data_IF_499982726405
#
_entry.id   IF_499982726405
#
_cell.length_a   1.000
_cell.length_b   1.000
_cell.length_c   1.000
_cell.angle_alpha   90.00
_cell.angle_beta   90.00
_cell.angle_gamma   90.00
#
_symmetry.space_group_name_H-M   'P 1'
#
loop_
_entity.id
_entity.type
_entity.pdbx_description
1 polymer ?
#
# COMPACT_ATOMS: atom_id res chain seq x y z
N UNK A 1 17.73 -21.96 -15.79
CA UNK A 1 18.91 -21.93 -14.73
C UNK A 1 18.53 -21.20 -13.71
N UNK A 2 19.53 -21.31 -13.16
CA UNK A 2 19.51 -20.23 -11.70
C UNK A 2 20.51 -19.36 -11.75
N UNK A 3 20.06 -17.91 -11.05
CA UNK A 3 20.91 -16.70 -10.23
C UNK A 3 20.45 -16.04 -9.51
N UNK A 4 21.11 -15.12 -9.46
CA UNK A 4 21.35 -14.53 -7.88
C UNK A 4 20.91 -13.01 -8.49
N UNK A 5 20.06 -12.04 -7.93
CA UNK A 5 20.38 -10.43 -8.44
C UNK A 5 20.55 -10.02 -7.13
N UNK A 6 21.36 -9.04 -7.32
CA UNK A 6 21.69 -8.14 -6.31
C UNK A 6 21.80 -6.69 -7.29
N UNK A 7 21.69 -5.69 -6.63
CA UNK A 7 21.47 -4.12 -7.16
C UNK A 7 21.00 -3.60 -6.05
N UNK A 8 22.83 -2.57 -5.60
CA UNK A 8 22.50 -1.97 -4.47
C UNK A 8 21.39 -0.11 -4.62
N UNK A 9 20.61 -0.20 -5.51
CA UNK A 9 19.74 0.68 -5.92
C UNK A 9 19.22 0.70 -7.16
N UNK A 10 17.76 0.41 -6.81
CA UNK A 10 16.53 0.20 -8.04
C UNK A 10 15.98 1.74 -7.24
N UNK A 11 15.67 2.26 -9.08
CA UNK A 11 14.64 3.40 -8.87
C UNK A 11 13.29 3.29 -9.62
N UNK A 12 12.51 3.38 -9.58
CA UNK A 12 11.26 3.21 -9.79
C UNK A 12 10.60 4.69 -9.79
N UNK A 13 10.03 5.14 -10.93
CA UNK A 13 9.49 6.62 -10.78
C UNK A 13 8.62 6.83 -8.97
N UNK A 14 8.96 7.69 -8.21
CA UNK A 14 8.37 7.83 -7.16
C UNK A 14 8.74 6.74 -6.38
N UNK A 15 9.64 6.29 -6.24
CA UNK A 15 10.13 4.63 -5.05
C UNK A 15 11.35 4.84 -5.41
N UNK A 16 12.52 4.69 -4.20
CA UNK A 16 13.66 3.92 -4.67
C UNK A 16 13.87 3.38 -3.65
N UNK A 17 14.54 1.81 -3.97
CA UNK A 17 14.86 0.48 -3.40
C UNK A 17 16.56 0.74 -3.69
N UNK A 18 16.71 0.09 -2.05
CA UNK A 18 18.02 -0.39 -1.87
C UNK A 18 18.24 -1.48 -1.47
N UNK A 19 19.68 -1.88 -1.53
CA UNK A 19 19.94 -3.42 -1.21
C UNK A 19 19.47 -4.63 -1.61
N UNK A 20 18.73 -4.02 -3.09
CA UNK A 20 17.74 -5.82 -3.78
C UNK A 20 18.91 -6.88 -3.47
N UNK A 21 17.94 -7.77 -3.19
CA UNK A 21 18.41 -8.95 -3.14
C UNK A 21 17.82 -10.28 -3.77
N UNK A 22 18.11 -11.14 -4.50
CA UNK A 22 16.83 -12.28 -4.38
C UNK A 22 17.56 -13.49 -5.59
N UNK A 23 17.02 -14.37 -5.61
CA UNK A 23 17.09 -15.23 -6.73
C UNK A 23 16.14 -15.84 -7.86
N UNK A 24 16.91 -15.63 -9.04
CA UNK A 24 16.19 -15.99 -10.19
C UNK A 24 16.06 -16.80 -10.69
N UNK A 25 15.18 -17.56 -11.02
CA UNK A 25 15.19 -18.88 -11.74
C UNK A 25 14.48 -18.49 -13.19
N UNK A 26 15.17 -18.83 -14.13
CA UNK A 26 14.50 -18.47 -15.87
C UNK A 26 14.44 -20.24 -16.38
N UNK A 27 13.37 -20.31 -17.45
CA UNK A 27 12.96 -21.17 -17.77
C UNK A 27 12.36 -21.07 -19.40
N UNK A 28 12.55 -21.17 -20.55
CA UNK A 28 12.41 -20.40 -21.59
C UNK A 28 12.16 -18.94 -21.83
N UNK A 29 10.90 -18.45 -21.80
CA UNK A 29 10.60 -16.88 -21.69
C UNK A 29 10.15 -16.57 -19.91
N UNK A 30 9.85 -17.27 -19.14
CA UNK A 30 9.88 -17.28 -18.05
C UNK A 30 10.93 -16.97 -16.93
N UNK A 31 10.79 -16.01 -16.31
CA UNK A 31 11.71 -15.50 -14.93
C UNK A 31 10.79 -15.91 -13.76
N UNK A 32 11.09 -16.59 -12.51
CA UNK A 32 10.86 -16.68 -11.93
C UNK A 32 11.90 -15.90 -10.64
N UNK A 33 11.21 -15.42 -9.41
CA UNK A 33 12.05 -13.96 -8.48
C UNK A 33 11.32 -14.80 -7.36
N UNK A 34 12.38 -15.33 -6.52
CA UNK A 34 11.95 -15.52 -4.88
C UNK A 34 13.22 -14.83 -3.88
N UNK A 35 12.81 -14.75 -2.61
CA UNK A 35 13.32 -14.31 -1.20
C UNK A 35 14.02 -13.19 -1.81
N UNK A 36 13.35 -12.34 -2.45
CA UNK A 36 13.70 -10.74 -2.80
C UNK A 36 13.90 -10.01 -1.11
N UNK A 37 14.39 -9.08 -1.45
CA UNK A 37 14.72 -8.57 -0.11
C UNK A 37 14.88 -6.92 -0.74
N UNK A 38 14.66 -5.86 -0.19
CA UNK A 38 15.00 -4.61 -0.51
C UNK A 38 14.77 -3.72 0.72
N UNK A 39 15.43 -2.69 0.93
CA UNK A 39 15.08 -1.42 1.62
C UNK A 39 14.27 -0.48 1.29
N UNK A 40 13.42 -0.08 1.63
CA UNK A 40 12.61 1.26 1.46
C UNK A 40 11.55 1.70 1.97
N UNK A 41 11.22 2.90 1.96
CA UNK A 41 10.71 3.51 2.76
C UNK A 41 11.20 3.44 4.46
N UNK A 42 12.68 4.09 4.68
CA UNK A 42 13.31 3.15 6.18
C UNK A 42 12.79 2.15 6.11
N UNK A 43 11.82 0.98 5.74
CA UNK A 43 11.57 -0.33 6.38
C UNK A 43 12.13 -1.37 4.92
N UNK A 44 11.50 -2.64 5.16
CA UNK A 44 12.21 -3.15 4.28
C UNK A 44 10.52 -4.14 3.52
N UNK A 45 11.17 -4.33 2.08
CA UNK A 45 10.18 -5.08 1.38
C UNK A 45 10.56 -6.29 1.30
N UNK A 46 10.07 -7.89 1.54
CA UNK A 46 10.15 -8.82 1.00
C UNK A 46 9.35 -9.33 -0.03
N UNK A 47 9.92 -10.02 -0.97
CA UNK A 47 8.70 -9.92 -2.12
C UNK A 47 8.85 -11.10 -2.88
N UNK A 48 8.32 -11.83 -3.89
CA UNK A 48 8.31 -12.45 -4.93
C UNK A 48 7.28 -12.48 -6.68
N UNK A 49 7.59 -12.90 -7.11
CA UNK A 49 6.71 -12.91 -8.56
C UNK A 49 7.87 -13.33 -9.77
N UNK A 50 7.13 -13.06 -10.91
CA UNK A 50 7.35 -13.72 -12.06
C UNK A 50 7.06 -12.50 -13.01
N UNK A 51 8.05 -12.89 -14.15
CA UNK A 51 8.22 -12.18 -15.86
C UNK A 51 8.14 -12.99 -16.83
N UNK A 52 7.65 -12.72 -17.69
CA UNK A 52 7.18 -13.46 -19.19
C UNK A 52 7.90 -12.79 -20.04
N UNK A 53 8.88 -12.58 -20.80
CA UNK A 53 9.74 -12.02 -21.47
C UNK A 53 9.25 -11.83 -22.89
N UNK A 54 8.20 -12.71 -22.98
CA UNK A 54 7.26 -12.41 -24.57
C UNK A 54 6.46 -11.49 -24.53
N UNK A 55 5.64 -11.93 -23.73
CA UNK A 55 4.70 -11.21 -23.39
C UNK A 55 4.49 -9.64 -22.66
N UNK A 56 5.50 -9.65 -21.79
CA UNK A 56 5.75 -8.75 -20.82
C UNK A 56 5.11 -8.56 -19.70
N UNK A 57 4.23 -9.41 -19.04
CA UNK A 57 3.47 -9.54 -18.46
C UNK A 57 4.43 -9.87 -16.73
N UNK A 58 3.72 -9.60 -16.04
CA UNK A 58 4.52 -9.85 -14.87
C UNK A 58 3.63 -9.92 -13.56
N UNK A 59 4.39 -10.42 -12.63
CA UNK A 59 3.32 -10.09 -11.31
C UNK A 59 4.30 -10.44 -9.83
N UNK A 60 3.91 -9.35 -9.11
CA UNK A 60 4.81 -8.56 -7.63
C UNK A 60 4.45 -9.08 -6.80
N UNK A 61 4.30 -10.06 -5.58
CA UNK A 61 4.03 -10.22 -4.71
C UNK A 61 4.87 -9.80 -2.95
N UNK A 62 4.02 -8.54 -2.75
CA UNK A 62 5.49 -8.17 -1.44
C UNK A 62 4.55 -8.11 -0.11
N UNK A 63 5.23 -7.94 0.87
CA UNK A 63 4.91 -7.50 2.34
C UNK A 63 6.00 -6.48 2.65
N UNK A 64 5.61 -5.22 2.97
CA UNK A 64 6.75 -4.31 3.92
C UNK A 64 6.30 -4.24 5.02
N UNK A 65 7.58 -4.54 5.96
CA UNK A 65 8.03 -4.29 7.26
C UNK A 65 8.32 -3.00 8.00
N UNK A 66 8.15 -2.69 8.68
CA UNK A 66 8.20 -1.37 9.20
C UNK A 66 8.79 -0.12 8.26
N UNK A 67 7.42 0.01 7.66
CA UNK A 67 7.72 1.01 6.38
C UNK A 67 7.01 2.42 7.55
N UNK A 68 7.99 3.70 7.42
CA UNK A 68 7.73 5.41 7.73
C UNK A 68 6.86 5.44 6.81
N UNK A 69 5.80 5.99 7.75
CA UNK A 69 4.62 6.98 6.62
C UNK A 69 5.35 8.01 6.02
N UNK A 70 5.79 8.45 6.57
CA UNK A 70 6.53 10.15 7.12
C UNK A 70 7.31 9.77 5.14
N UNK A 71 8.23 8.90 4.70
CA UNK A 71 9.12 8.69 3.99
C UNK A 71 8.24 8.27 2.72
N UNK A 72 6.99 7.55 2.77
CA UNK A 72 6.24 6.58 1.61
C UNK A 72 5.01 8.02 1.29
N UNK A 73 4.75 8.55 2.12
CA UNK A 73 3.99 9.75 2.00
C UNK A 73 4.10 10.95 3.04
N UNK A 74 5.36 11.73 2.50
CA UNK A 74 5.47 13.17 3.09
C UNK A 74 4.59 14.25 3.16
N UNK A 75 3.33 14.44 2.69
CA UNK A 75 2.33 15.32 2.79
C UNK A 75 1.61 14.68 3.36
N UNK A 76 1.71 13.30 3.92
CA UNK A 76 0.18 12.95 4.56
C UNK A 76 0.39 13.63 5.96
N UNK A 77 1.15 13.89 6.61
CA UNK A 77 1.31 14.29 8.39
C UNK A 77 1.24 13.49 9.04
N UNK A 78 1.76 11.70 8.36
CA UNK A 78 1.67 11.05 9.03
C UNK A 78 2.69 10.50 9.71
N UNK A 79 2.92 10.40 11.00
CA UNK A 79 4.38 9.50 11.80
C UNK A 79 3.96 8.41 12.07
N UNK A 80 3.72 7.58 11.74
CA UNK A 80 3.71 5.94 11.81
C UNK A 80 4.32 5.18 11.41
N UNK A 81 4.41 3.65 12.14
CA UNK A 81 5.29 2.53 10.99
C UNK A 81 4.08 1.79 10.35
N UNK A 82 4.33 1.50 9.34
CA UNK A 82 3.69 0.56 8.27
C UNK A 82 3.51 -0.85 7.96
N UNK A 83 2.80 -2.10 8.10
CA UNK A 83 2.99 -3.10 7.84
C UNK A 83 2.27 -2.78 6.63
N UNK A 84 2.46 -3.24 5.34
CA UNK A 84 1.89 -3.46 3.83
C UNK A 84 1.92 -4.62 3.24
N UNK A 85 0.42 -5.26 2.68
CA UNK A 85 0.53 -6.80 2.07
C UNK A 85 0.50 -5.80 0.34
N UNK A 86 1.31 -6.08 -0.63
CA UNK A 86 1.12 -5.43 -1.66
C UNK A 86 1.07 -6.77 -2.88
N UNK A 87 0.13 -6.87 -4.14
CA UNK A 87 -0.19 -7.74 -5.33
C UNK A 87 0.06 -6.52 -6.10
N UNK A 88 0.62 -6.63 -7.37
CA UNK A 88 0.83 -6.44 -8.82
C UNK A 88 0.71 -7.15 -9.64
N UNK A 89 -0.31 -6.64 -10.45
CA UNK A 89 -0.48 -7.77 -11.86
C UNK A 89 -0.38 -6.53 -12.92
N UNK A 90 0.34 -7.15 -14.18
CA UNK A 90 1.07 -6.02 -14.95
C UNK A 90 0.65 -6.63 -16.18
N UNK A 91 -0.14 -6.45 -17.26
CA UNK A 91 -0.19 -6.95 -18.60
C UNK A 91 0.83 -6.38 -19.30
N UNK A 92 1.79 -6.10 -19.15
CA UNK A 92 2.87 -5.05 -19.97
C UNK A 92 2.99 -3.74 -20.17
N UNK A 93 1.51 -2.87 -19.61
CA UNK A 93 1.60 -1.99 -20.15
C UNK A 93 1.08 -1.41 -18.54
N UNK A 94 1.50 0.02 -18.47
CA UNK A 94 1.39 1.03 -17.26
C UNK A 94 -0.26 1.05 -17.12
N UNK A 95 -1.01 1.84 -17.93
CA UNK A 95 -2.69 1.31 -18.33
C UNK A 95 -3.40 0.23 -17.76
N UNK A 96 -2.46 -0.77 -17.80
CA UNK A 96 -2.99 -1.89 -16.98
C UNK A 96 -2.53 -2.85 -16.42
N UNK A 97 -1.93 -1.94 -15.32
CA UNK A 97 -1.16 -2.06 -14.08
C UNK A 97 -2.07 -2.19 -13.10
N UNK A 98 -2.73 -3.27 -12.42
CA UNK A 98 -3.32 -2.95 -10.82
C UNK A 98 -2.01 -3.58 -10.00
N UNK A 99 -2.99 -2.60 -8.73
CA UNK A 99 -2.55 -2.38 -7.22
C UNK A 99 -3.51 -2.79 -6.17
N UNK A 100 -3.04 -3.91 -5.53
CA UNK A 100 -3.68 -4.30 -4.48
C UNK A 100 -3.53 -4.90 -3.48
N UNK A 101 -4.11 -4.37 -2.03
CA UNK A 101 -3.32 -5.09 -0.78
C UNK A 101 -4.09 -4.55 0.72
N UNK A 102 -3.50 -4.65 1.73
CA UNK A 102 -3.72 -4.27 2.66
C UNK A 102 -2.89 -3.23 3.48
N UNK A 103 -2.89 -2.18 4.47
CA UNK A 103 -1.81 -1.39 5.63
C UNK A 103 -2.52 -1.82 6.44
N UNK A 104 -1.78 -2.14 7.48
CA UNK A 104 -1.85 -1.88 8.76
C UNK A 104 -0.61 -1.16 9.70
N UNK A 105 -1.17 0.29 10.43
CA UNK A 105 0.26 0.95 10.75
C UNK A 105 -0.01 0.43 12.25
N UNK A 106 1.42 0.80 13.36
CA UNK A 106 1.58 0.49 14.82
C UNK A 106 0.65 2.09 15.03
N UNK A 107 0.63 2.16 16.35
CA UNK A 107 0.78 3.88 16.95
C UNK A 107 1.52 4.70 16.36
N UNK A 108 0.62 5.79 16.23
CA UNK A 108 1.26 7.00 15.76
C UNK A 108 1.03 8.66 15.93
N UNK A 109 1.50 9.65 15.42
CA UNK A 109 0.52 10.88 15.35
C UNK A 109 -0.05 11.47 13.82
N UNK A 110 -1.11 12.04 13.69
CA UNK A 110 -1.52 12.70 13.03
C UNK A 110 -1.04 14.49 13.41
N UNK A 111 -0.46 15.19 12.29
CA UNK A 111 0.25 16.55 12.28
C UNK A 111 1.04 16.92 13.78
N UNK A 112 1.56 15.76 14.04
CA UNK A 112 1.96 15.44 15.53
C UNK A 112 1.66 15.68 16.94
N UNK A 113 0.12 15.82 16.72
CA UNK A 113 -0.31 15.89 17.40
C UNK A 113 -1.71 15.52 18.25
N UNK A 114 -2.27 14.23 16.86
CA UNK A 114 -3.66 13.83 17.73
C UNK A 114 -2.95 12.26 17.27
N UNK A 115 -2.69 11.39 18.25
CA UNK A 115 -2.42 10.59 18.76
C UNK A 115 -3.56 9.59 18.38
N UNK A 116 -3.23 8.41 17.59
CA UNK A 116 -3.57 7.26 17.17
C UNK A 116 -2.83 5.79 17.09
N UNK A 117 -4.20 4.77 17.89
CA UNK A 117 -3.34 3.32 18.01
C UNK A 117 -2.92 2.69 17.17
N UNK A 118 -3.86 2.58 16.06
CA UNK A 118 -3.89 2.20 14.55
C UNK A 118 -4.51 2.85 13.49
N UNK A 119 -3.97 2.74 12.06
CA UNK A 119 -4.70 3.15 11.21
C UNK A 119 -4.40 1.75 10.20
N UNK A 120 -5.17 1.42 9.59
CA UNK A 120 -5.73 0.23 8.16
C UNK A 120 -6.85 -0.09 6.84
N UNK A 121 -6.25 -0.16 6.54
CA UNK A 121 -7.40 -0.92 5.21
C UNK A 121 -6.99 -1.12 4.01
N UNK A 122 -7.97 -1.45 3.38
CA UNK A 122 -7.53 -2.38 2.00
C UNK A 122 -7.51 -1.10 0.69
N UNK A 123 -6.05 -1.85 -0.08
CA UNK A 123 -6.75 -0.69 -1.47
C UNK A 123 -6.38 -1.44 -2.71
N UNK A 124 -7.36 -0.90 -4.05
CA UNK A 124 -7.40 -1.27 -5.27
C UNK A 124 -7.10 -0.13 -5.82
N UNK A 125 -6.45 -0.57 -6.77
CA UNK A 125 -6.04 0.47 -7.87
C UNK A 125 -5.73 0.19 -9.29
N UNK A 126 -6.12 0.90 -10.04
CA UNK A 126 -6.39 0.54 -11.57
C UNK A 126 -6.11 1.98 -12.38
N UNK A 127 -5.54 2.32 -13.48
CA UNK A 127 -5.41 3.73 -14.54
C UNK A 127 -7.30 4.29 -14.14
N UNK A 128 -6.50 5.37 -13.15
CA UNK A 128 -7.51 6.31 -13.11
C UNK A 128 -8.38 6.33 -12.05
N UNK A 129 -8.36 5.06 -11.37
CA UNK A 129 -9.53 4.56 -10.38
C UNK A 129 -8.29 3.99 -8.81
N UNK A 130 -8.60 5.04 -7.85
CA UNK A 130 -8.02 4.62 -6.66
C UNK A 130 -9.16 4.52 -5.83
N UNK A 131 -9.25 3.18 -5.27
CA UNK A 131 -9.80 2.47 -4.30
C UNK A 131 -9.50 2.35 -2.64
N UNK A 132 -9.82 2.89 -1.56
CA UNK A 132 -10.00 2.52 -0.20
C UNK A 132 -10.65 1.56 0.14
N UNK A 133 -10.76 0.92 0.92
CA UNK A 133 -11.78 0.10 1.44
C UNK A 133 -11.33 -0.07 2.94
N UNK A 134 -12.53 -0.76 4.10
CA UNK A 134 -12.24 -0.76 5.30
C UNK A 134 -11.56 0.06 6.43
N UNK A 135 -11.99 1.25 6.15
CA UNK A 135 -10.82 2.00 6.48
C UNK A 135 -11.01 2.46 8.46
N UNK A 136 -10.55 2.02 8.85
CA UNK A 136 -10.07 2.35 10.38
C UNK A 136 -9.00 3.02 10.83
N UNK A 137 -9.64 3.93 11.74
CA UNK A 137 -8.54 4.82 12.58
C UNK A 137 -8.88 4.41 13.96
N UNK A 138 -8.27 3.55 14.26
CA UNK A 138 -8.23 3.36 16.13
C UNK A 138 -7.85 4.48 16.82
N UNK A 139 -8.33 5.34 17.60
CA UNK A 139 -7.77 6.47 18.03
C UNK A 139 -7.47 6.38 19.69
N UNK A 140 -7.20 4.96 20.35
CA UNK A 140 -7.29 4.59 21.76
C UNK A 140 -8.81 4.39 22.16
N UNK A 141 -8.84 4.25 23.58
CA UNK A 141 -9.92 4.15 24.76
C UNK A 141 -10.97 3.59 24.21
N UNK A 142 -11.04 2.78 22.84
CA UNK A 142 -12.20 2.44 22.46
C UNK A 142 -13.03 3.46 21.83
N UNK A 143 -12.28 4.73 21.28
CA UNK A 143 -12.84 5.13 20.16
C UNK A 143 -12.74 4.60 18.66
N UNK A 144 -13.38 5.12 17.98
CA UNK A 144 -12.79 4.74 16.56
C UNK A 144 -13.85 5.44 15.44
N UNK A 145 -12.39 5.43 14.42
CA UNK A 145 -13.62 6.04 13.35
C UNK A 145 -13.09 5.10 11.91
N UNK A 146 -14.43 4.82 11.05
CA UNK A 146 -14.19 4.15 10.29
C UNK A 146 -15.09 4.77 8.93
N UNK A 147 -14.57 4.02 7.41
CA UNK A 147 -15.09 4.17 6.66
C UNK A 147 -15.33 3.27 5.54
N UNK A 148 -16.19 3.23 5.10
CA UNK A 148 -16.65 1.95 4.45
C UNK A 148 -15.45 2.30 2.97
N UNK A 149 -15.48 2.79 2.52
CA UNK A 149 -14.89 3.48 1.18
C UNK A 149 -14.28 4.53 0.72
N UNK A 150 -13.45 4.82 0.05
CA UNK A 150 -13.33 6.15 -0.06
C UNK A 150 -12.43 5.89 -1.74
N UNK A 151 -13.01 6.32 -2.88
CA UNK A 151 -12.76 6.24 -4.54
C UNK A 151 -12.28 7.46 -4.54
N UNK A 152 -10.99 7.68 -5.37
CA UNK A 152 -10.89 8.69 -6.46
C UNK A 152 -10.78 7.87 -7.84
N UNK A 153 -11.90 8.60 -8.73
CA UNK A 153 -12.20 8.11 -10.15
C UNK A 153 -11.79 8.95 -11.25
N UNK A 154 -11.30 9.48 -12.22
CA UNK A 154 -10.83 9.98 -13.24
C UNK A 154 -10.77 12.02 -12.32
N UNK A 155 -10.16 11.66 -11.21
CA UNK A 155 -10.28 13.25 -10.66
C UNK A 155 -11.23 13.79 -9.61
N UNK A 156 -12.31 12.58 -9.76
CA UNK A 156 -13.69 13.00 -8.73
C UNK A 156 -13.46 11.82 -7.31
N UNK A 157 -13.42 12.60 -6.80
CA UNK A 157 -13.59 12.02 -4.92
C UNK A 157 -14.84 11.57 -4.56
N UNK A 158 -14.82 10.58 -4.01
CA UNK A 158 -15.85 10.39 -3.66
C UNK A 158 -15.76 8.88 -1.88
N UNK A 159 -16.47 9.73 -1.07
CA UNK A 159 -16.00 8.87 0.69
C UNK A 159 -17.46 8.73 1.12
N UNK A 160 -17.46 7.55 1.43
CA UNK A 160 -18.49 6.71 2.81
C UNK A 160 -18.62 7.09 3.82
N UNK A 161 -19.91 7.65 4.14
CA UNK A 161 -20.05 8.27 5.33
C UNK A 161 -19.09 7.59 6.43
N UNK A 162 -17.90 8.76 7.32
CA UNK A 162 -17.64 8.46 8.29
C UNK A 162 -18.01 8.21 9.30
N UNK A 163 -17.94 7.00 10.10
CA UNK A 163 -19.16 6.37 11.18
C UNK A 163 -18.24 6.13 12.77
N UNK A 164 -18.50 6.88 14.13
CA UNK A 164 -17.55 7.54 15.22
C UNK A 164 -18.27 6.47 16.01
N UNK A 165 -17.19 5.63 16.81
CA UNK A 165 -17.72 4.40 17.21
C UNK A 165 -16.58 5.06 19.01
N UNK A 166 -17.69 4.87 20.01
CA UNK A 166 -16.76 4.68 21.46
C UNK A 166 -16.85 3.25 21.53
N UNK A 167 -16.63 3.06 23.40
CA UNK A 167 -16.77 2.06 24.11
C UNK A 167 -18.49 1.33 23.91
N UNK A 168 -19.80 2.13 23.63
CA UNK A 168 -20.49 1.93 23.83
C UNK A 168 -21.06 1.87 22.44
N UNK A 169 -20.39 1.92 21.32
CA UNK A 169 -21.02 1.55 19.92
C UNK A 169 -21.08 3.17 19.15
N UNK A 170 -21.48 2.53 18.25
CA UNK A 170 -21.76 3.81 17.22
C UNK A 170 -22.55 5.21 17.84
N UNK A 171 -21.79 6.14 17.86
CA UNK A 171 -21.94 7.52 18.33
C UNK A 171 -22.62 8.52 17.32
N UNK A 172 -21.90 8.64 15.86
CA UNK A 172 -22.04 9.71 14.81
C UNK A 172 -21.76 8.88 13.92
N UNK A 173 -22.54 9.52 12.74
CA UNK A 173 -22.31 9.32 10.89
C UNK A 173 -22.19 10.31 10.41
N UNK A 174 -21.04 10.69 9.94
CA UNK A 174 -20.90 11.76 8.98
C UNK A 174 -20.86 11.70 7.46
N UNK A 175 -21.54 11.97 6.81
CA UNK A 175 -21.98 12.04 5.20
C UNK A 175 -21.38 13.17 4.58
N UNK A 176 -20.91 13.28 3.58
CA UNK A 176 -20.52 14.29 2.43
C UNK A 176 -22.16 14.48 1.19
N UNK A 177 -22.56 15.58 1.73
CA UNK A 177 -23.80 15.80 0.38
C UNK A 177 -23.38 16.71 -0.07
N UNK A 178 -22.10 16.11 -1.40
CA UNK A 178 -21.73 16.79 -2.32
C UNK A 178 -23.14 18.50 -2.54
N UNK A 179 -22.63 19.39 -2.53
CA UNK A 179 -23.06 20.64 -2.60
C UNK A 179 -22.33 20.92 -3.98
N UNK A 180 -22.97 20.56 -5.14
CA UNK A 180 -22.52 20.95 -6.66
C UNK A 180 -23.40 22.34 -7.26
#
# INVERSE_FOLDING_TARGET
GKGFVRMKKLRIPGIEFRNVEGTVRWHDARLDFTDVTADVFGGKLYAYGDYDLDTRYWNLYGKGEGLEAAEGFPSAWLDCKVELDLTIHSSGNSRRTKYSGSFHSGAGTYRWVVPFASLSGTFDSAWHDLRLGNLEIDLGDGYRARAEMFRKKDGKATLSPIEIYDAEGKRASFGWKEKW
#
